data_IF_680096418962
#
_entry.id   IF_680096418962
#
_cell.length_a   1.000
_cell.length_b   1.000
_cell.length_c   1.000
_cell.angle_alpha   90.00
_cell.angle_beta   90.00
_cell.angle_gamma   90.00
#
_symmetry.space_group_name_H-M   'P 1'
#
loop_
_entity.id
_entity.type
_entity.pdbx_description
1 polymer ?
#
# COMPACT_ATOMS: atom_id res chain seq x y z
N UNK A 1 17.12 -23.85 -2.15
CA UNK A 1 17.84 -22.36 -2.67
C UNK A 1 16.50 -21.82 -2.53
N UNK A 2 16.55 -20.96 -1.20
CA UNK A 2 15.53 -19.79 -1.31
C UNK A 2 15.79 -18.57 -0.87
N UNK A 3 15.38 -17.27 -1.63
CA UNK A 3 15.69 -16.26 -2.48
C UNK A 3 16.20 -15.66 -0.89
N UNK A 4 17.25 -15.07 -1.02
CA UNK A 4 18.26 -14.53 -0.09
C UNK A 4 17.75 -12.95 -0.13
N UNK A 5 16.72 -12.56 -0.38
CA UNK A 5 16.52 -11.07 -0.99
C UNK A 5 15.34 -10.27 0.42
N UNK A 6 15.13 -11.00 1.19
CA UNK A 6 14.04 -10.32 2.10
C UNK A 6 14.55 -9.69 3.13
N UNK A 7 15.78 -9.58 3.80
CA UNK A 7 16.00 -9.30 5.54
C UNK A 7 17.26 -8.07 5.76
N UNK A 8 17.65 -7.19 5.08
CA UNK A 8 18.94 -6.67 5.41
C UNK A 8 17.94 -5.05 5.35
N UNK A 9 17.27 -4.49 4.21
CA UNK A 9 16.96 -3.19 4.09
C UNK A 9 15.47 -2.67 5.01
N UNK A 10 15.21 -3.63 5.76
CA UNK A 10 13.70 -3.25 6.99
C UNK A 10 14.13 -2.50 7.97
N UNK A 11 15.04 -2.56 8.57
CA UNK A 11 15.50 -2.05 10.07
C UNK A 11 15.92 -0.82 10.04
N UNK A 12 15.75 0.27 9.14
CA UNK A 12 16.48 1.77 9.59
C UNK A 12 15.21 2.76 8.92
N UNK A 13 14.05 2.42 9.31
CA UNK A 13 13.17 3.48 8.39
C UNK A 13 12.64 3.86 10.12
N UNK A 14 13.01 4.93 10.25
CA UNK A 14 12.87 6.22 11.10
C UNK A 14 10.77 6.15 11.11
N UNK A 15 10.14 6.28 12.45
CA UNK A 15 9.04 6.29 12.29
C UNK A 15 8.59 7.81 11.74
N UNK A 16 7.80 8.24 10.83
CA UNK A 16 7.58 9.20 10.53
C UNK A 16 8.62 9.48 9.21
N UNK A 17 9.66 8.86 8.45
CA UNK A 17 10.66 9.06 7.36
C UNK A 17 9.05 9.18 6.02
N UNK A 18 9.34 9.41 4.59
CA UNK A 18 9.12 10.04 3.59
C UNK A 18 9.51 7.96 3.28
N UNK A 19 10.28 7.57 3.16
CA UNK A 19 10.78 6.19 2.83
C UNK A 19 9.77 4.94 3.25
N UNK A 20 9.54 5.04 4.86
CA UNK A 20 8.81 4.29 5.63
C UNK A 20 6.81 4.23 4.86
N UNK A 21 6.78 5.90 4.31
CA UNK A 21 5.40 5.96 3.94
C UNK A 21 5.41 5.23 2.28
N UNK A 22 6.58 5.52 1.17
CA UNK A 22 6.59 5.17 0.37
C UNK A 22 6.09 3.31 0.30
N UNK A 23 7.21 3.26 1.46
CA UNK A 23 7.22 1.82 1.66
C UNK A 23 5.36 0.97 2.01
N UNK A 24 5.25 1.64 2.80
CA UNK A 24 3.81 1.64 3.55
C UNK A 24 2.54 1.07 2.26
N UNK A 25 3.00 2.65 1.37
CA UNK A 25 1.99 2.71 0.30
C UNK A 25 2.16 1.44 -0.89
N UNK A 26 3.19 1.31 -0.87
CA UNK A 26 3.78 -0.11 -1.89
C UNK A 26 3.32 -1.64 -1.08
N UNK A 27 2.88 -1.68 0.20
CA UNK A 27 2.84 -2.68 0.25
C UNK A 27 1.16 -2.97 0.49
N UNK A 28 0.53 -1.59 0.68
CA UNK A 28 -1.14 -1.45 0.77
C UNK A 28 -1.66 -1.71 -1.24
N UNK A 29 -0.78 -1.34 -1.49
CA UNK A 29 -1.02 -1.41 -3.30
C UNK A 29 -1.12 -3.03 -3.78
N UNK A 30 0.28 -3.42 -3.65
CA UNK A 30 0.28 -5.17 -3.75
C UNK A 30 -1.18 -5.82 -3.24
N UNK A 31 -1.13 -5.74 -2.03
CA UNK A 31 -2.50 -6.00 -0.97
C UNK A 31 -3.71 -6.06 -2.03
N UNK A 32 -3.68 -4.46 -2.27
CA UNK A 32 -5.23 -4.58 -3.03
C UNK A 32 -4.95 -5.29 -4.66
N UNK A 33 -4.35 -4.90 -5.48
CA UNK A 33 -4.24 -5.50 -6.45
C UNK A 33 -4.17 -7.28 -6.36
N UNK A 34 -3.78 -8.28 -5.49
CA UNK A 34 -3.98 -9.06 -5.42
C UNK A 34 -5.37 -9.90 -4.55
N UNK A 35 -6.00 -8.73 -3.48
CA UNK A 35 -7.14 -9.13 -3.23
C UNK A 35 -8.75 -8.26 -3.39
N UNK A 36 -8.76 -8.25 -4.73
CA UNK A 36 -9.46 -7.09 -5.34
C UNK A 36 -11.13 -7.55 -4.29
N UNK A 37 -11.78 -6.41 -4.02
CA UNK A 37 -12.67 -6.37 -3.54
C UNK A 37 -12.63 -6.03 -1.65
N UNK A 38 -11.43 -6.15 -0.92
CA UNK A 38 -10.94 -6.72 0.20
C UNK A 38 -11.58 -5.18 0.85
N UNK A 39 -12.02 -5.57 2.24
CA UNK A 39 -12.25 -3.88 3.10
C UNK A 39 -11.39 -4.01 3.73
N UNK A 40 -11.27 -2.64 4.29
CA UNK A 40 -9.94 -1.63 4.71
C UNK A 40 -9.76 -2.21 6.26
N UNK A 41 -10.49 -3.41 6.89
CA UNK A 41 -10.21 -3.61 7.57
C UNK A 41 -9.23 -5.25 7.83
N UNK A 42 -9.63 -5.74 6.31
CA UNK A 42 -9.10 -7.19 6.00
C UNK A 42 -7.44 -6.35 6.18
N UNK A 43 -7.05 -5.45 5.41
CA UNK A 43 -5.72 -4.88 4.68
C UNK A 43 -4.99 -4.15 6.02
N UNK A 44 -5.56 -3.58 7.17
CA UNK A 44 -5.02 -3.44 7.92
C UNK A 44 -4.43 -4.39 9.27
N UNK A 45 -5.41 -5.59 9.07
CA UNK A 45 -4.96 -7.24 9.65
C UNK A 45 -3.94 -7.67 8.75
N UNK A 46 -4.08 -7.99 7.20
CA UNK A 46 -3.22 -8.69 7.14
C UNK A 46 -1.90 -7.80 7.10
N UNK A 47 -1.97 -7.09 7.26
CA UNK A 47 -0.63 -5.88 7.11
C UNK A 47 0.26 -5.89 7.89
N UNK A 48 -1.10 -5.79 9.27
CA UNK A 48 -0.51 -4.89 10.68
C UNK A 48 -0.53 -3.65 11.12
N UNK A 49 -0.92 -3.08 9.96
CA UNK A 49 -0.69 -1.38 9.82
C UNK A 49 -1.78 -0.64 10.31
N UNK A 50 -1.62 0.21 11.16
CA UNK A 50 -2.41 1.16 12.35
C UNK A 50 -3.29 1.80 10.95
N UNK A 51 -4.31 1.94 11.62
CA UNK A 51 -6.08 2.42 10.53
C UNK A 51 -5.63 3.79 9.82
N UNK A 52 -5.11 4.99 10.43
CA UNK A 52 -4.31 5.81 10.23
C UNK A 52 -3.51 5.46 8.83
N UNK A 53 -2.22 4.85 8.80
CA UNK A 53 -0.89 4.40 7.98
C UNK A 53 -2.28 3.64 6.67
N UNK A 54 -3.08 3.12 6.87
CA UNK A 54 -3.34 2.68 5.61
C UNK A 54 -4.67 3.04 4.66
N UNK A 55 -5.28 4.38 5.82
CA UNK A 55 -5.96 5.38 5.01
C UNK A 55 -5.40 6.61 4.01
N UNK A 56 -3.93 7.01 4.86
CA UNK A 56 -3.31 7.75 4.18
C UNK A 56 -2.59 6.65 2.88
N UNK A 57 -1.90 6.21 2.61
CA UNK A 57 -2.03 5.08 2.13
C UNK A 57 -2.79 4.39 0.82
N UNK A 58 -3.73 4.60 0.95
CA UNK A 58 -5.12 4.19 0.10
C UNK A 58 -5.37 5.86 -0.75
N UNK A 59 -5.48 6.29 0.33
CA UNK A 59 -5.49 8.20 -0.13
C UNK A 59 -4.80 9.00 -1.45
N UNK A 60 -3.38 8.16 -0.89
CA UNK A 60 -2.36 7.98 -2.10
C UNK A 60 -2.27 7.69 -3.16
N UNK A 61 -2.93 6.08 -3.43
CA UNK A 61 -2.68 4.93 -4.02
C UNK A 61 -3.90 6.10 -4.90
N UNK A 62 -5.28 6.12 -4.95
CA UNK A 62 -6.13 6.48 -5.28
C UNK A 62 -5.61 8.52 -5.75
N UNK A 63 -5.21 8.58 -5.42
CA UNK A 63 -4.32 9.55 -6.24
C UNK A 63 -3.56 10.06 -7.36
N UNK A 64 -2.95 8.76 -7.26
CA UNK A 64 -1.71 8.60 -8.30
C UNK A 64 -2.33 7.08 -9.16
N UNK A 65 -3.47 6.84 -9.39
CA UNK A 65 -4.39 5.58 -10.36
C UNK A 65 -4.50 6.97 -11.28
N UNK A 66 -4.47 6.27 -12.77
CA UNK A 66 -4.26 7.41 -13.55
C UNK A 66 -6.18 7.61 -13.24
N UNK A 67 -6.78 8.36 -13.45
CA UNK A 67 -8.31 8.97 -14.22
C UNK A 67 -8.50 8.23 -14.73
N UNK A 68 -9.30 7.12 -14.77
CA UNK A 68 -9.85 6.68 -15.71
C UNK A 68 -10.80 8.01 -16.09
N UNK A 69 -10.41 8.84 -16.81
CA UNK A 69 -11.63 9.43 -17.34
C UNK A 69 -12.67 8.64 -18.01
N UNK A 70 -14.06 8.94 -17.31
CA UNK A 70 -15.02 8.17 -17.71
C UNK A 70 -15.16 7.77 -19.03
N UNK A 71 -14.95 6.49 -19.66
CA UNK A 71 -15.85 6.47 -20.28
C UNK A 71 -17.40 6.48 -20.56
N UNK A 72 -17.87 7.65 -21.42
CA UNK A 72 -18.82 8.38 -21.78
C UNK A 72 -18.54 9.71 -22.21
N UNK A 73 -18.50 9.41 -23.90
CA UNK A 73 -19.53 10.66 -24.74
C UNK A 73 -19.41 9.56 -25.66
N UNK A 74 -21.07 9.12 -25.49
CA UNK A 74 -21.92 9.27 -27.43
C UNK A 74 -21.79 10.20 -27.94
#
# INVERSE_FOLDING_TARGET
MIPEFCTIEWLTLHAGSKELEAFNVERVRGYLECNLGCKKKEVIHALGLHPRTVAKAIKIIRANAPRSNGALQS
#
